data_IF_314949640734
#
_entry.id   IF_314949640734
#
_cell.length_a   1.000
_cell.length_b   1.000
_cell.length_c   1.000
_cell.angle_alpha   90.00
_cell.angle_beta   90.00
_cell.angle_gamma   90.00
#
_symmetry.space_group_name_H-M   'P 1'
#
loop_
_entity.id
_entity.type
_entity.pdbx_description
1 polymer ?
#
# COMPACT_ATOMS: atom_id res chain seq x y z
N UNK A 1 11.69 -8.43 0.66
CA UNK A 1 10.80 -9.48 0.88
C UNK A 1 9.31 -9.07 0.25
N UNK A 2 8.68 -9.39 -0.70
CA UNK A 2 7.70 -9.17 -1.54
C UNK A 2 6.46 -8.81 -0.86
N UNK A 3 6.50 -9.16 0.73
CA UNK A 3 5.48 -8.84 1.76
C UNK A 3 5.64 -7.53 2.23
N UNK A 4 6.71 -7.09 2.41
CA UNK A 4 6.86 -5.85 2.87
C UNK A 4 7.04 -4.66 1.84
N UNK A 5 7.26 -5.27 0.28
CA UNK A 5 7.11 -4.60 -1.03
C UNK A 5 5.70 -3.97 -1.12
N UNK A 6 4.86 -5.08 -1.25
CA UNK A 6 3.27 -4.92 -0.94
C UNK A 6 2.94 -3.77 0.01
N UNK A 7 3.33 -4.02 1.22
CA UNK A 7 2.88 -3.07 1.96
C UNK A 7 3.72 -1.45 1.70
N UNK A 8 4.54 -1.43 1.60
CA UNK A 8 5.35 0.03 1.02
C UNK A 8 3.99 0.79 0.03
N UNK A 9 3.50 -0.13 -0.89
CA UNK A 9 3.20 0.06 -2.43
C UNK A 9 1.83 0.74 -1.22
N UNK A 10 1.47 -0.28 -0.81
CA UNK A 10 0.15 -0.08 -0.33
C UNK A 10 -0.27 1.33 0.72
N UNK A 11 1.00 1.72 1.75
CA UNK A 11 1.07 2.85 2.16
C UNK A 11 1.11 4.23 1.51
N UNK A 12 2.09 4.20 0.29
CA UNK A 12 2.13 4.83 -0.80
C UNK A 12 1.11 5.21 -1.56
N UNK A 13 0.31 4.33 -1.63
CA UNK A 13 -0.95 4.59 -2.47
C UNK A 13 -2.22 5.36 -1.49
N UNK A 14 -1.96 4.91 -0.51
CA UNK A 14 -2.82 5.80 0.61
C UNK A 14 -2.05 7.21 0.72
N UNK A 15 -1.10 7.31 1.06
CA UNK A 15 -0.57 8.60 1.59
C UNK A 15 -0.72 9.92 0.07
N UNK A 16 -0.43 9.29 -1.53
CA UNK A 16 -0.23 10.03 -2.60
C UNK A 16 -1.97 9.85 -3.25
N UNK A 17 -2.64 9.21 -2.63
CA UNK A 17 -4.07 9.05 -2.95
C UNK A 17 -4.52 8.49 -4.11
N UNK A 18 -3.61 8.07 -5.31
CA UNK A 18 -3.63 7.32 -6.65
C UNK A 18 -2.46 6.38 -7.07
N UNK A 19 -2.86 4.76 -7.78
CA UNK A 19 -1.60 4.60 -8.36
C UNK A 19 -1.08 5.22 -9.33
N UNK A 20 -1.23 5.77 -9.92
CA UNK A 20 0.07 6.35 -11.19
C UNK A 20 0.71 7.06 -10.00
N UNK A 21 0.42 7.96 -8.98
CA UNK A 21 1.39 8.93 -8.50
C UNK A 21 2.50 7.62 -7.25
N UNK A 22 1.77 6.72 -6.46
CA UNK A 22 2.48 6.01 -6.29
C UNK A 22 3.77 5.66 -7.45
N UNK A 23 3.44 5.30 -8.19
CA UNK A 23 3.85 3.80 -8.99
C UNK A 23 5.32 4.93 -9.53
N UNK A 24 4.95 6.30 -9.51
CA UNK A 24 5.62 7.25 -10.21
C UNK A 24 6.62 7.64 -9.13
N UNK A 25 6.45 7.43 -7.82
CA UNK A 25 7.12 7.31 -6.84
C UNK A 25 8.28 6.38 -6.51
N UNK A 26 7.41 5.16 -6.73
CA UNK A 26 7.71 3.68 -6.57
C UNK A 26 8.95 3.08 -7.59
N UNK A 27 9.07 3.88 -8.68
CA UNK A 27 9.61 3.52 -10.06
C UNK A 27 8.90 2.14 -10.38
N UNK A 28 7.76 2.21 -10.49
CA UNK A 28 6.74 0.79 -10.67
C UNK A 28 5.80 1.29 -11.39
N UNK A 29 4.95 0.68 -12.82
CA UNK A 29 4.20 0.99 -13.03
C UNK A 29 2.38 0.95 -12.47
N UNK A 30 1.84 1.54 -12.76
CA UNK A 30 0.56 1.56 -12.00
C UNK A 30 -0.09 0.15 -11.96
N UNK A 31 0.21 -0.99 -13.22
CA UNK A 31 -0.35 -2.24 -12.91
C UNK A 31 0.09 -2.61 -11.90
N UNK A 32 1.45 -2.71 -12.10
CA UNK A 32 2.09 -3.23 -11.37
C UNK A 32 1.86 -2.75 -9.87
N UNK A 33 1.74 -1.71 -9.41
CA UNK A 33 1.28 -1.07 -7.71
C UNK A 33 -0.21 -1.64 -7.32
N UNK A 34 -0.88 -2.02 -8.63
CA UNK A 34 -1.90 -2.32 -8.30
C UNK A 34 -1.98 -4.09 -8.22
N UNK A 35 -1.00 -4.88 -8.54
CA UNK A 35 -1.10 -6.32 -8.45
C UNK A 35 0.08 -6.70 -6.54
N UNK A 36 0.83 -5.75 -6.50
CA UNK A 36 1.17 -5.65 -5.03
C UNK A 36 -0.02 -5.20 -4.05
N UNK A 37 -1.07 -4.55 -4.33
CA UNK A 37 -2.38 -4.38 -3.48
C UNK A 37 -2.83 -5.20 -3.56
N UNK A 38 -3.57 -5.92 -4.80
CA UNK A 38 -4.52 -7.12 -4.43
C UNK A 38 -3.96 -8.32 -4.10
N UNK A 39 -2.64 -8.66 -4.19
CA UNK A 39 -1.53 -9.58 -3.36
C UNK A 39 -1.55 -9.38 -1.81
N UNK A 40 -1.60 -8.18 -1.39
CA UNK A 40 -1.74 -7.96 -0.16
C UNK A 40 -3.07 -8.03 0.65
N UNK A 41 -4.50 -7.92 -0.34
CA UNK A 41 -5.33 -7.65 -0.15
C UNK A 41 -6.11 -9.43 0.14
N UNK A 42 -5.19 -10.41 -0.73
CA UNK A 42 -5.29 -11.33 -0.98
C UNK A 42 -4.68 -12.18 0.24
N UNK A 43 -3.32 -12.36 0.94
CA UNK A 43 -2.74 -12.34 1.70
C UNK A 43 -4.06 -12.33 3.25
N UNK A 44 -3.98 -10.93 3.20
CA UNK A 44 -5.09 -10.32 3.98
C UNK A 44 -6.41 -11.31 4.23
N UNK A 45 -6.96 -11.51 3.20
CA UNK A 45 -8.44 -11.71 3.04
C UNK A 45 -9.26 -10.91 3.26
N UNK A 46 -9.06 -9.61 3.38
CA UNK A 46 -10.13 -8.56 3.27
C UNK A 46 -9.49 -7.10 2.06
N UNK A 47 -10.77 -6.42 1.87
CA UNK A 47 -10.41 -5.72 0.54
C UNK A 47 -10.13 -4.34 1.69
N UNK A 48 -8.88 -3.71 0.81
CA UNK A 48 -8.28 -2.52 1.62
C UNK A 48 -8.56 -1.63 0.94
N UNK A 49 -8.88 -1.19 0.07
CA UNK A 49 -9.75 0.27 -1.27
C UNK A 49 -11.11 -0.36 -1.72
N UNK A 50 -12.30 0.82 -1.80
CA UNK A 50 -12.88 0.85 -2.69
C UNK A 50 -12.56 1.03 -3.86
N UNK A 51 -13.03 0.24 -4.77
CA UNK A 51 -12.66 0.63 -6.53
C UNK A 51 -13.91 0.75 -7.10
N UNK A 52 -14.93 1.06 -6.58
CA UNK A 52 -16.13 1.69 -7.07
C UNK A 52 -16.18 2.85 -7.94
N UNK A 53 -15.62 3.53 -7.22
CA UNK A 53 -15.49 5.23 -8.29
C UNK A 53 -14.14 5.66 -8.49
N UNK A 54 -13.92 6.63 -9.36
CA UNK A 54 -12.57 7.13 -9.80
C UNK A 54 -11.60 7.07 -8.59
N UNK A 55 -11.79 7.82 -7.62
CA UNK A 55 -10.78 7.58 -6.21
C UNK A 55 -10.46 6.35 -5.38
N UNK A 56 -9.43 6.18 -5.39
CA UNK A 56 -9.16 5.09 -4.69
C UNK A 56 -9.23 5.56 -3.21
N UNK A 57 -10.08 5.08 -2.41
CA UNK A 57 -10.63 5.31 -1.18
C UNK A 57 -10.19 3.80 -0.40
N UNK A 58 -9.61 4.18 0.90
CA UNK A 58 -9.51 3.17 2.08
C UNK A 58 -10.62 2.67 2.18
N UNK A 59 -10.93 1.33 2.65
CA UNK A 59 -11.74 0.82 3.35
C UNK A 59 -12.08 1.27 4.69
N UNK A 60 -12.78 0.95 5.56
CA UNK A 60 -12.35 1.03 7.45
C UNK A 60 -11.18 -0.30 7.78
N UNK A 61 -11.06 -1.63 7.22
CA UNK A 61 -9.76 -2.40 7.14
C UNK A 61 -8.70 -1.61 6.67
N UNK A 62 -9.04 -1.07 5.54
CA UNK A 62 -7.56 -0.61 4.94
C UNK A 62 -7.00 0.64 6.04
N UNK A 63 -8.29 1.29 6.32
CA UNK A 63 -7.45 2.75 7.25
C UNK A 63 -6.77 2.15 8.30
N UNK A 64 -7.71 1.10 9.09
CA UNK A 64 -6.65 0.65 10.51
C UNK A 64 -5.37 -0.35 10.02
N UNK A 65 -5.67 -1.11 8.64
CA UNK A 65 -4.06 -1.46 8.49
C UNK A 65 -3.00 -0.54 8.31
N UNK A 66 -3.78 0.83 8.01
CA UNK A 66 -2.42 2.15 7.13
C UNK A 66 -1.48 2.37 8.65
N UNK A 67 -2.35 2.50 9.31
CA UNK A 67 -1.97 2.87 11.08
C UNK A 67 -0.94 1.91 11.18
N UNK A 68 -0.77 -0.05 11.26
CA UNK A 68 0.41 -0.58 11.81
C UNK A 68 1.04 -0.91 10.54
N UNK A 69 0.49 -0.58 9.17
CA UNK A 69 1.85 -0.71 8.21
C UNK A 69 2.43 0.57 8.16
N UNK A 70 2.17 1.74 8.19
CA UNK A 70 2.78 2.82 8.32
C UNK A 70 4.08 2.49 9.42
N UNK A 71 3.91 2.50 10.65
CA UNK A 71 5.10 1.80 11.90
C UNK A 71 5.72 0.84 11.81
N UNK A 72 5.28 -0.46 10.99
CA UNK A 72 5.88 -1.21 10.59
C UNK A 72 6.92 -0.86 9.74
N UNK A 73 6.69 0.23 8.68
CA UNK A 73 8.25 0.54 7.42
C UNK A 73 8.81 1.73 8.29
N UNK A 74 8.52 2.61 9.44
CA UNK A 74 8.95 3.43 10.00
C UNK A 74 10.04 2.91 10.91
N UNK A 75 9.43 1.60 11.66
CA UNK A 75 10.34 0.40 12.17
C UNK A 75 11.55 0.33 11.52
N UNK A 76 11.28 -0.51 10.20
CA UNK A 76 11.94 -0.85 9.46
C UNK A 76 13.23 0.01 8.86
N UNK A 77 12.91 1.15 8.62
CA UNK A 77 13.73 2.27 8.03
C UNK A 77 15.02 2.35 8.93
N UNK A 78 14.22 2.23 10.59
CA UNK A 78 15.00 3.03 11.37
C UNK A 78 15.48 1.93 11.67
N UNK A 79 15.56 -0.06 11.49
CA UNK A 79 16.26 -0.51 11.37
C UNK A 79 17.67 -0.78 10.77
N UNK A 80 17.61 -0.13 9.48
CA UNK A 80 18.30 -0.51 8.22
C UNK A 80 18.90 1.18 8.33
N UNK A 81 18.41 2.15 8.55
CA UNK A 81 19.06 3.57 8.67
C UNK A 81 19.02 4.08 9.72
N UNK A 82 19.83 4.11 10.97
CA UNK A 82 19.38 4.62 11.84
C UNK A 82 20.04 5.99 12.19
#
# INVERSE_FOLDING_TARGET
MAYLDNIAVFVRVVELGNLSAAGRDMRISPAVASNRIKELEKHLGVRLFNRTTRQLMPTEHGTVFYAGAKQVLVTTQMLINP
#
